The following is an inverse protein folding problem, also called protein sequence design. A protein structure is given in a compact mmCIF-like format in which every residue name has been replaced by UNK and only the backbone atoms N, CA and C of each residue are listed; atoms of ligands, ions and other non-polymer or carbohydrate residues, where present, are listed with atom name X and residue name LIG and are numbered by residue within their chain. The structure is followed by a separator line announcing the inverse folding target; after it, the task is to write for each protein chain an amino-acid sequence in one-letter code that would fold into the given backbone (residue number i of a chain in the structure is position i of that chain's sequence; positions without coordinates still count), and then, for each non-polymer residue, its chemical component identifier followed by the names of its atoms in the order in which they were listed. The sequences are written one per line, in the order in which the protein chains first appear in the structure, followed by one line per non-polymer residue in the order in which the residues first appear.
data_IF_050284141976
#
_entry.id   IF_050284141976
#
_cell.length_a   1.000
_cell.length_b   1.000
_cell.length_c   1.000
_cell.angle_alpha   90.00
_cell.angle_beta   90.00
_cell.angle_gamma   90.00
#
_symmetry.space_group_name_H-M   'P 1'
#
loop_
_entity.id
_entity.type
_entity.pdbx_description
1 polymer ?
#
# COMPACT_ATOMS: atom_id res chain seq x y z
N UNK A 1 -23.50 26.36 -9.66
CA UNK A 1 -22.85 25.94 -8.96
C UNK A 1 -22.04 24.67 -9.09
N UNK A 2 -20.49 24.56 -9.76
CA UNK A 2 -20.06 23.49 -10.39
C UNK A 2 -19.67 22.11 -8.71
N UNK A 3 -20.24 21.37 -8.30
CA UNK A 3 -20.51 20.22 -7.52
C UNK A 3 -18.85 20.26 -7.64
N UNK A 4 -18.51 19.95 -6.13
CA UNK A 4 -16.94 19.23 -6.12
C UNK A 4 -17.16 18.08 -6.23
N UNK A 5 -15.50 17.61 -7.10
CA UNK A 5 -15.49 16.46 -7.80
C UNK A 5 -15.67 15.71 -6.48
N UNK A 6 -16.70 14.60 -6.64
CA UNK A 6 -16.13 13.43 -5.37
C UNK A 6 -15.57 12.63 -6.24
N UNK A 7 -14.96 11.81 -5.26
CA UNK A 7 -13.65 10.62 -5.63
C UNK A 7 -15.27 9.42 -5.94
N UNK A 8 -14.96 9.02 -6.71
CA UNK A 8 -15.94 7.74 -7.01
C UNK A 8 -15.06 6.71 -7.90
N UNK A 9 -15.14 6.02 -6.86
CA UNK A 9 -14.46 4.38 -7.71
C UNK A 9 -15.76 3.65 -7.59
N UNK A 10 -15.54 2.23 -8.59
CA UNK A 10 -16.15 0.59 -8.69
C UNK A 10 -15.39 0.03 -8.91
N UNK A 11 -15.77 -1.31 -7.79
CA UNK A 11 -15.54 -3.01 -7.96
C UNK A 11 -16.25 -3.55 -9.26
N UNK A 12 -15.78 -3.71 -10.70
CA UNK A 12 -16.66 -4.13 -11.22
C UNK A 12 -16.15 -5.59 -11.56
N UNK A 13 -15.20 -6.40 -11.09
CA UNK A 13 -14.83 -7.49 -10.60
C UNK A 13 -14.31 -7.39 -9.59
N UNK A 14 -14.56 -8.20 -8.27
CA UNK A 14 -14.03 -8.48 -7.19
C UNK A 14 -13.66 -9.60 -7.21
N UNK A 15 -14.17 -10.73 -6.84
CA UNK A 15 -13.27 -12.26 -6.96
C UNK A 15 -12.70 -12.60 -7.95
N UNK A 16 -11.58 -13.69 -8.12
CA UNK A 16 -10.89 -14.49 -9.53
C UNK A 16 -11.86 -15.13 -10.18
N UNK A 17 -12.13 -14.63 -11.43
CA UNK A 17 -12.35 -15.14 -12.88
C UNK A 17 -11.11 -15.79 -13.23
N UNK A 18 -11.32 -16.83 -14.16
CA UNK A 18 -10.73 -17.24 -15.47
C UNK A 18 -11.23 -16.64 -16.72
N UNK A 19 -10.27 -16.09 -17.41
CA UNK A 19 -10.47 -15.59 -18.76
C UNK A 19 -9.84 -16.49 -19.75
N UNK A 20 -10.14 -16.34 -20.78
CA UNK A 20 -9.73 -17.19 -22.36
C UNK A 20 -9.20 -16.06 -22.89
N UNK A 21 -8.71 -16.28 -24.61
CA UNK A 21 -8.36 -15.08 -25.00
C UNK A 21 -9.53 -15.27 -25.63
N UNK A 22 -10.47 -15.62 -25.89
CA UNK A 22 -11.85 -14.92 -26.50
C UNK A 22 -13.00 -14.26 -25.51
N UNK A 23 -12.64 -14.60 -24.59
CA UNK A 23 -13.46 -14.42 -23.16
C UNK A 23 -13.42 -12.61 -23.22
N UNK A 24 -14.85 -11.98 -22.81
CA UNK A 24 -14.78 -10.91 -22.75
C UNK A 24 -15.72 -10.15 -21.97
N UNK A 25 -15.76 -9.26 -21.16
CA UNK A 25 -16.35 -8.64 -20.15
C UNK A 25 -16.30 -6.93 -20.79
N UNK A 26 -18.27 -6.55 -20.76
CA UNK A 26 -18.26 -5.24 -21.25
C UNK A 26 -19.13 -4.64 -20.05
N UNK A 27 -18.88 -3.32 -19.89
CA UNK A 27 -19.36 -2.60 -18.77
C UNK A 27 -19.59 -1.65 -19.67
N UNK A 28 -20.80 -1.24 -19.42
CA UNK A 28 -21.40 0.43 -20.19
C UNK A 28 -20.99 1.40 -19.47
N UNK A 29 -20.90 2.72 -20.12
CA UNK A 29 -19.72 4.16 -19.45
C UNK A 29 -20.87 4.46 -18.41
N UNK A 30 -22.76 4.08 -18.13
CA UNK A 30 -23.46 4.83 -17.20
C UNK A 30 -23.29 3.81 -16.62
N UNK A 31 -22.70 2.83 -16.00
CA UNK A 31 -22.19 1.80 -14.86
C UNK A 31 -20.83 2.47 -14.39
N UNK A 32 -20.27 3.02 -14.82
CA UNK A 32 -18.63 3.79 -14.71
C UNK A 32 -18.51 5.06 -13.52
N UNK A 33 -17.96 5.60 -12.77
CA UNK A 33 -17.46 6.55 -12.20
C UNK A 33 -17.20 7.80 -13.11
N UNK A 34 -17.98 8.76 -13.78
CA UNK A 34 -17.60 9.91 -14.27
C UNK A 34 -16.23 10.23 -14.20
N UNK A 35 -15.94 10.38 -15.43
CA UNK A 35 -14.07 10.80 -15.70
C UNK A 35 -14.24 12.38 -16.39
N UNK A 36 -13.80 12.86 -15.76
CA UNK A 36 -13.63 14.56 -16.03
C UNK A 36 -12.30 14.70 -17.08
N UNK A 37 -11.20 14.34 -16.25
CA UNK A 37 -9.77 14.45 -16.71
C UNK A 37 -8.28 13.95 -16.10
N UNK A 38 -9.05 12.99 -15.51
CA UNK A 38 -7.77 11.95 -14.92
C UNK A 38 -9.11 10.89 -14.37
N UNK A 39 -8.16 9.65 -14.64
CA UNK A 39 -8.89 8.17 -13.68
C UNK A 39 -7.71 6.98 -13.35
N UNK A 40 -7.91 5.91 -12.95
CA UNK A 40 -7.01 4.82 -12.48
C UNK A 40 -8.21 3.72 -13.01
N UNK A 41 -7.82 2.82 -13.31
CA UNK A 41 -7.95 1.47 -13.18
C UNK A 41 -6.64 0.42 -12.07
N UNK A 42 -7.46 -0.32 -11.31
CA UNK A 42 -6.67 -1.08 -10.61
C UNK A 42 -6.48 -2.42 -10.79
N UNK A 43 -6.22 -3.76 -10.78
CA UNK A 43 -6.51 -5.04 -11.13
C UNK A 43 -5.58 -6.24 -10.71
N UNK A 44 -6.15 -7.13 -10.36
CA UNK A 44 -4.98 -8.35 -10.55
C UNK A 44 -4.68 -8.81 -11.93
N UNK A 45 -3.74 -9.75 -11.69
CA UNK A 45 -3.21 -10.05 -13.16
C UNK A 45 -2.61 -11.52 -13.24
N UNK A 46 -3.05 -12.48 -13.63
CA UNK A 46 -2.40 -13.65 -13.49
C UNK A 46 -1.83 -14.52 -14.87
N UNK A 47 -0.81 -14.32 -15.75
CA UNK A 47 -1.31 -14.66 -17.48
C UNK A 47 -0.60 -16.24 -17.14
N UNK A 48 -1.65 -17.21 -17.67
CA UNK A 48 -0.73 -18.49 -18.25
C UNK A 48 -0.18 -18.65 -19.51
N UNK A 49 -0.74 -18.11 -20.73
CA UNK A 49 0.06 -17.60 -21.57
C UNK A 49 -0.85 -16.94 -22.40
N UNK A 50 -0.46 -16.48 -23.71
CA UNK A 50 -1.37 -15.26 -24.81
C UNK A 50 -0.98 -15.66 -26.05
N UNK A 51 -1.76 -15.71 -26.94
CA UNK A 51 -0.92 -15.61 -28.20
C UNK A 51 0.82 -14.77 -28.74
N UNK A 52 1.27 -15.07 -29.97
CA UNK A 52 2.28 -14.70 -29.87
C UNK A 52 1.97 -13.14 -30.72
N UNK A 53 1.06 -12.61 -30.49
CA UNK A 53 0.54 -10.67 -31.07
C UNK A 53 -0.31 -10.36 -29.66
N UNK A 54 -0.18 -9.35 -29.89
CA UNK A 54 -0.98 -8.17 -28.93
C UNK A 54 -2.24 -9.05 -28.56
N UNK A 55 -2.05 -8.63 -26.81
CA UNK A 55 -3.41 -9.36 -25.89
C UNK A 55 -3.87 -8.35 -25.28
N UNK A 56 -5.48 -8.09 -24.90
CA UNK A 56 -5.79 -7.22 -24.82
C UNK A 56 -6.20 -7.16 -23.02
N UNK A 57 -5.52 -6.62 -22.07
CA UNK A 57 -6.22 -6.91 -20.72
C UNK A 57 -7.17 -6.06 -20.59
N UNK A 58 -7.82 -5.02 -20.98
CA UNK A 58 -8.83 -3.75 -20.83
C UNK A 58 -8.57 -2.69 -22.17
N UNK A 59 -9.88 -2.52 -22.57
CA UNK A 59 -9.96 -0.90 -23.54
C UNK A 59 -11.04 -0.46 -23.21
N UNK A 60 -11.55 0.85 -22.62
CA UNK A 60 -12.40 1.88 -22.66
C UNK A 60 -12.71 2.54 -23.74
N UNK A 61 -13.43 2.44 -24.70
CA UNK A 61 -13.46 3.06 -25.86
C UNK A 61 -14.41 2.34 -26.97
N UNK A 62 -14.51 3.27 -27.90
CA UNK A 62 -15.82 2.43 -28.74
C UNK A 62 -15.09 2.22 -30.05
N UNK A 63 -13.47 2.73 -30.30
CA UNK A 63 -13.03 3.26 -31.86
C UNK A 63 -11.79 3.25 -31.17
N UNK A 64 -10.19 2.64 -31.79
CA UNK A 64 -9.23 2.67 -32.03
C UNK A 64 -8.78 3.97 -31.61
N UNK A 65 -8.79 5.03 -32.24
CA UNK A 65 -8.76 6.09 -32.29
C UNK A 65 -9.27 7.36 -30.89
N UNK A 66 -10.07 6.80 -29.85
CA UNK A 66 -10.71 7.18 -28.43
C UNK A 66 -10.45 6.31 -27.70
N UNK A 67 -9.20 5.44 -27.06
CA UNK A 67 -8.73 4.37 -26.27
C UNK A 67 -7.96 5.05 -25.09
N UNK A 68 -8.78 4.35 -24.09
CA UNK A 68 -7.58 3.97 -22.95
C UNK A 68 -7.94 2.37 -22.47
N UNK A 69 -6.46 1.97 -22.72
CA UNK A 69 -6.23 0.38 -22.55
C UNK A 69 -4.74 0.04 -21.76
N UNK A 70 -4.86 -1.50 -21.57
CA UNK A 70 -3.21 -1.95 -21.41
C UNK A 70 -3.60 -3.33 -21.83
N UNK A 71 -2.61 -3.39 -22.88
CA UNK A 71 -2.45 -4.83 -23.50
C UNK A 71 -0.95 -5.33 -23.20
N UNK A 72 -1.07 -6.65 -23.54
CA UNK A 72 0.26 -7.35 -23.42
C UNK A 72 1.18 -7.13 -24.91
N UNK A 73 2.19 -7.10 -24.76
CA UNK A 73 3.03 -7.17 -25.34
C UNK A 73 3.35 -8.46 -26.41
N UNK A 74 3.92 -8.65 -27.67
CA UNK A 74 4.22 -9.89 -28.08
C UNK A 74 5.22 -10.73 -27.46
N UNK A 75 4.93 -11.75 -26.95
CA UNK A 75 6.80 -13.06 -26.64
C UNK A 75 6.83 -12.40 -25.28
N UNK A 76 7.10 -11.27 -24.93
CA UNK A 76 7.58 -11.85 -23.86
C UNK A 76 6.11 -11.16 -22.44
N UNK A 77 5.01 -10.98 -22.76
CA UNK A 77 4.13 -10.21 -21.90
C UNK A 77 4.53 -8.94 -21.03
N UNK A 78 5.08 -7.81 -21.93
CA UNK A 78 5.59 -6.50 -21.64
C UNK A 78 4.42 -5.96 -21.91
N UNK A 79 4.32 -4.35 -20.72
CA UNK A 79 2.93 -3.71 -20.55
C UNK A 79 3.14 -2.94 -22.22
N UNK A 80 1.96 -2.53 -22.43
CA UNK A 80 1.48 -1.45 -23.76
C UNK A 80 0.08 -0.43 -23.39
N UNK A 81 0.71 0.20 -22.44
CA UNK A 81 -0.51 1.17 -21.69
C UNK A 81 -0.71 2.48 -22.82
N UNK A 82 -1.76 2.24 -23.36
CA UNK A 82 -1.90 3.64 -24.36
C UNK A 82 -3.44 4.54 -23.67
N UNK A 83 -3.13 5.69 -24.40
CA UNK A 83 -4.29 7.02 -24.23
C UNK A 83 -4.47 7.31 -25.91
N UNK A 84 -5.29 7.85 -25.73
CA UNK A 84 -5.95 8.56 -26.99
C UNK A 84 -5.64 10.47 -26.71
N UNK A 85 -5.21 11.20 -27.31
CA UNK A 85 -4.55 12.39 -27.34
C UNK A 85 -4.92 13.41 -28.54
N UNK A 86 -5.17 14.58 -28.33
CA UNK A 86 -5.70 15.56 -29.48
C UNK A 86 -4.34 15.40 -30.82
N UNK A 87 -3.00 15.21 -30.41
CA UNK A 87 -2.10 14.70 -31.15
C UNK A 87 -1.85 13.51 -31.42
N UNK A 88 -1.97 12.94 -30.93
CA UNK A 88 -1.92 11.33 -31.08
C UNK A 88 -2.84 10.02 -30.11
N UNK A 89 -3.67 9.14 -31.36
CA UNK A 89 -4.46 8.86 -30.91
C UNK A 89 -3.89 7.44 -30.05
N UNK A 90 -2.74 7.23 -29.95
CA UNK A 90 -2.10 5.82 -30.04
C UNK A 90 -0.68 6.24 -28.98
N UNK A 91 -0.79 7.06 -27.72
CA UNK A 91 -0.23 7.80 -26.95
C UNK A 91 0.18 7.15 -25.97
N UNK A 92 1.70 6.63 -25.55
CA UNK A 92 1.63 6.18 -24.30
C UNK A 92 2.78 5.13 -24.14
N UNK A 93 2.96 4.03 -23.01
CA UNK A 93 3.86 3.26 -22.89
C UNK A 93 3.67 2.57 -23.89
N UNK A 94 5.34 2.12 -24.35
CA UNK A 94 5.59 0.93 -25.36
C UNK A 94 6.54 -0.13 -24.66
N UNK A 95 6.66 -0.96 -24.76
CA UNK A 95 7.75 -2.65 -23.83
C UNK A 95 8.26 -1.66 -23.45
N UNK A 96 7.96 -1.68 -22.37
CA UNK A 96 8.80 -1.65 -21.56
C UNK A 96 10.21 -2.56 -21.04
N UNK A 97 11.31 -2.69 -20.43
CA UNK A 97 12.32 -4.01 -20.54
C UNK A 97 11.87 -4.89 -19.75
N UNK A 98 11.91 -6.17 -19.61
CA UNK A 98 11.41 -7.15 -19.24
C UNK A 98 9.71 -7.11 -19.16
N UNK A 99 9.13 -8.09 -19.18
CA UNK A 99 7.41 -8.26 -19.01
C UNK A 99 7.13 -9.54 -17.85
N UNK A 100 6.19 -9.37 -18.01
CA UNK A 100 4.92 -10.44 -16.81
C UNK A 100 5.88 -12.02 -16.72
N UNK A 101 5.75 -12.16 -15.63
CA UNK A 101 6.03 -13.74 -15.63
C UNK A 101 5.34 -14.29 -15.73
N UNK A 102 4.91 -15.42 -16.26
CA UNK A 102 3.70 -16.35 -16.36
C UNK A 102 3.35 -17.12 -15.27
N UNK A 103 2.18 -17.01 -14.73
CA UNK A 103 1.26 -17.70 -13.51
C UNK A 103 2.28 -17.20 -12.51
N UNK A 104 2.37 -16.49 -12.66
CA UNK A 104 2.01 -15.09 -11.08
C UNK A 104 1.28 -14.44 -10.90
N UNK A 105 0.72 -14.18 -9.80
CA UNK A 105 -0.26 -12.64 -9.76
C UNK A 105 0.74 -11.55 -9.37
N UNK A 106 0.02 -10.44 -9.83
CA UNK A 106 0.39 -9.32 -9.64
C UNK A 106 -0.64 -8.16 -9.74
N UNK A 107 -0.53 -7.07 -8.67
CA UNK A 107 -1.49 -6.33 -9.21
C UNK A 107 -0.64 -4.74 -9.95
N UNK A 108 -1.81 -4.66 -10.64
CA UNK A 108 -1.32 -3.56 -11.62
C UNK A 108 -2.44 -2.30 -11.79
N UNK A 109 -1.27 -0.97 -11.31
CA UNK A 109 -2.55 0.08 -11.57
C UNK A 109 -2.09 1.28 -12.58
N UNK A 110 -3.01 1.32 -13.63
CA UNK A 110 -2.77 2.52 -14.52
C UNK A 110 -3.43 3.57 -14.35
N UNK A 111 -2.40 4.60 -13.81
CA UNK A 111 -3.08 5.87 -13.44
C UNK A 111 -2.78 7.24 -14.53
N UNK A 112 -4.21 7.86 -15.13
CA UNK A 112 -3.74 8.97 -16.04
C UNK A 112 -3.89 10.01 -16.02
N UNK A 113 -3.87 11.35 -15.90
CA UNK A 113 -3.99 12.85 -15.69
C UNK A 113 -4.00 13.75 -16.80
N UNK A 114 -4.58 14.38 -17.40
CA UNK A 114 -4.54 15.34 -18.16
C UNK A 114 -3.78 17.12 -17.29
N UNK A 115 -4.46 16.58 -16.22
CA UNK A 115 -4.01 18.12 -15.26
C UNK A 115 -2.49 17.82 -15.07
N UNK A 116 -2.40 16.44 -14.99
CA UNK A 116 -0.61 16.58 -14.60
C UNK A 116 -0.18 15.87 -15.60
N UNK A 117 -0.37 16.09 -17.03
CA UNK A 117 0.44 15.28 -18.34
C UNK A 117 1.37 14.40 -18.18
N UNK A 118 0.40 13.03 -17.60
CA UNK A 118 1.17 12.00 -17.34
C UNK A 118 0.20 10.43 -17.09
N UNK A 119 0.89 9.58 -17.79
CA UNK A 119 0.41 8.49 -17.26
C UNK A 119 1.44 7.38 -16.65
N UNK A 120 1.09 6.50 -15.42
CA UNK A 120 2.26 5.81 -14.94
C UNK A 120 1.47 4.76 -14.87
N UNK A 121 2.02 3.37 -14.72
CA UNK A 121 2.21 1.91 -14.43
C UNK A 121 2.77 2.00 -13.17
N UNK A 122 1.97 1.01 -12.57
CA UNK A 122 2.64 0.51 -10.93
C UNK A 122 2.37 -1.34 -11.03
N UNK A 123 3.62 -1.84 -10.93
CA UNK A 123 3.20 -3.30 -10.57
C UNK A 123 3.87 -3.81 -8.62
N UNK A 124 2.61 -4.28 -8.32
CA UNK A 124 2.64 -4.77 -6.86
C UNK A 124 3.07 -3.14 -5.87
N UNK A 125 2.20 -2.22 -6.16
CA UNK A 125 2.15 -0.93 -5.86
C UNK A 125 3.95 -0.05 -5.67
N UNK A 126 4.56 -0.80 -6.58
CA UNK A 126 5.81 -0.07 -6.94
C UNK A 126 5.41 1.18 -8.55
N UNK A 127 5.91 1.80 -8.27
CA UNK A 127 5.99 2.78 -9.84
C UNK A 127 7.07 2.31 -10.50
N UNK A 128 6.30 1.56 -11.67
CA UNK A 128 7.06 0.92 -12.90
C UNK A 128 7.68 1.92 -14.32
N UNK A 129 6.87 2.27 -14.20
CA UNK A 129 6.82 3.10 -16.31
C UNK A 129 6.37 4.80 -15.81
N UNK A 130 6.27 5.16 -16.31
CA UNK A 130 5.61 6.67 -17.07
C UNK A 130 5.77 6.88 -18.81
N UNK A 131 4.86 7.87 -18.78
CA UNK A 131 4.76 8.68 -20.01
C UNK A 131 4.58 9.93 -20.01
N UNK A 132 5.28 10.84 -19.81
CA UNK A 132 5.06 12.57 -20.44
C UNK A 132 4.74 13.24 -21.08
N UNK A 133 3.56 13.68 -20.92
CA UNK A 133 2.94 14.92 -22.13
C UNK A 133 3.79 15.86 -22.02
N UNK A 134 4.45 16.06 -23.43
CA UNK A 134 5.47 17.40 -23.23
C UNK A 134 5.07 18.70 -23.53
N UNK A 135 4.34 18.82 -24.65
CA UNK A 135 3.62 20.29 -24.60
C UNK A 135 2.22 20.35 -24.00
N UNK A 136 2.84 20.74 -23.00
CA UNK A 136 1.46 20.84 -21.80
C UNK A 136 0.76 21.89 -22.12
N UNK A 137 0.37 23.02 -23.11
CA UNK A 137 0.01 24.07 -23.22
C UNK A 137 -0.75 22.94 -24.17
N UNK A 138 -0.83 22.75 -25.35
CA UNK A 138 -1.28 22.24 -26.48
C UNK A 138 -2.09 20.60 -27.01
N UNK A 139 -1.07 19.88 -25.74
CA UNK A 139 -1.53 18.55 -25.54
C UNK A 139 -2.40 17.90 -24.64
N UNK A 140 -3.76 17.62 -25.35
CA UNK A 140 -5.00 16.98 -24.11
C UNK A 140 -5.35 16.21 -24.52
N UNK A 141 -5.60 15.03 -23.58
CA UNK A 141 -6.02 14.21 -23.30
C UNK A 141 -7.22 13.80 -23.48
N UNK A 142 -7.52 12.72 -24.62
CA UNK A 142 -9.31 12.48 -24.74
C UNK A 142 -9.71 11.42 -24.42
N UNK A 143 -10.65 11.62 -23.39
CA UNK A 143 -11.09 10.85 -22.35
C UNK A 143 -12.55 10.48 -23.57
N UNK A 144 -13.30 9.25 -23.24
CA UNK A 144 -14.36 9.07 -24.03
C UNK A 144 -15.54 8.41 -23.02
N UNK A 145 -16.86 8.25 -23.64
CA UNK A 145 -17.73 7.82 -23.43
C UNK A 145 -18.27 6.29 -23.55
N UNK A 146 -17.39 5.67 -24.00
CA UNK A 146 -17.61 4.34 -24.57
C UNK A 146 -17.43 3.53 -23.49
N UNK A 147 -18.41 2.04 -23.93
CA UNK A 147 -17.60 0.99 -23.02
C UNK A 147 -16.25 0.09 -22.76
N UNK A 148 -16.28 0.05 -20.98
CA UNK A 148 -15.36 -0.90 -20.57
C UNK A 148 -15.39 -2.15 -21.10
N UNK A 149 -14.23 -2.97 -21.83
CA UNK A 149 -13.96 -3.67 -22.32
C UNK A 149 -12.60 -4.43 -20.98
N UNK A 150 -13.01 -5.72 -20.90
CA UNK A 150 -11.87 -6.67 -20.41
C UNK A 150 -12.03 -7.89 -20.89
N UNK A 151 -10.27 -8.47 -20.83
CA UNK A 151 -10.42 -9.52 -21.58
C UNK A 151 -10.08 -9.50 -23.21
N UNK A 152 -10.81 -8.83 -23.95
CA UNK A 152 -11.28 -9.00 -25.30
C UNK A 152 -11.30 -7.87 -26.13
N UNK A 153 -10.83 -6.65 -27.10
CA UNK A 153 -10.92 -6.11 -27.62
C UNK A 153 -11.16 -6.01 -29.03
N UNK A 154 -12.33 -6.01 -29.63
CA UNK A 154 -12.94 -6.20 -30.46
C UNK A 154 -12.18 -7.19 -31.74
N UNK A 155 -11.41 -7.33 -32.61
CA UNK A 155 -10.82 -8.00 -33.36
C UNK A 155 -9.46 -8.48 -32.87
N UNK A 156 -9.20 -7.88 -31.48
CA UNK A 156 -7.94 -8.79 -30.77
C UNK A 156 -8.11 -9.53 -29.34
N UNK A 157 -7.56 -10.66 -29.78
CA UNK A 157 -7.51 -11.27 -28.59
C UNK A 157 -7.00 -11.18 -27.39
N UNK A 158 -7.04 -12.00 -26.10
CA UNK A 158 -6.83 -11.71 -24.74
C UNK A 158 -5.73 -12.62 -24.68
N UNK A 159 -5.66 -13.08 -22.93
CA UNK A 159 -4.96 -13.73 -22.45
C UNK A 159 -5.60 -15.05 -22.05
N UNK A 160 -4.93 -15.93 -21.57
CA UNK A 160 -5.33 -17.13 -21.33
C UNK A 160 -5.08 -17.02 -19.56
N UNK A 161 -6.03 -17.03 -18.73
CA UNK A 161 -5.26 -16.66 -17.28
C UNK A 161 -6.16 -16.24 -16.28
N UNK A 162 -5.97 -15.34 -15.58
CA UNK A 162 -7.06 -14.98 -14.12
C UNK A 162 -6.86 -13.65 -14.02
N UNK A 163 -8.50 -13.08 -13.58
CA UNK A 163 -8.20 -12.06 -13.27
C UNK A 163 -9.19 -11.47 -11.79
N UNK A 164 -8.51 -10.50 -11.16
CA UNK A 164 -9.62 -10.32 -9.48
C UNK A 164 -9.60 -8.63 -9.55
N UNK A 165 -10.37 -8.01 -9.05
CA UNK A 165 -9.83 -6.50 -7.90
C UNK A 165 -10.43 -5.88 -9.14
N UNK A 166 -10.84 -6.06 -10.23
CA UNK A 166 -11.24 -4.39 -10.97
C UNK A 166 -11.71 -3.68 -10.77
N UNK A 167 -10.99 -2.69 -10.52
CA UNK A 167 -11.38 -1.12 -10.14
C UNK A 167 -11.45 -0.25 -10.66
N UNK A 168 -12.57 0.82 -11.01
CA UNK A 168 -11.92 2.06 -11.83
C UNK A 168 -11.95 3.25 -10.83
N UNK A 169 -11.58 3.93 -11.14
CA UNK A 169 -11.53 5.67 -10.04
C UNK A 169 -11.68 6.64 -10.93
N UNK A 170 -12.22 7.52 -10.70
CA UNK A 170 -12.56 9.00 -11.35
C UNK A 170 -11.34 9.73 -11.00
N UNK A 171 -10.53 9.59 -10.65
CA UNK A 171 -9.32 10.25 -10.17
C UNK A 171 -8.12 9.65 -10.40
N UNK A 172 -6.94 10.21 -10.38
CA UNK A 172 -5.25 9.69 -10.66
C UNK A 172 -5.53 9.19 -9.20
N UNK A 173 -4.88 7.98 -8.82
CA UNK A 173 -4.56 7.50 -7.64
C UNK A 173 -3.12 7.91 -7.36
N UNK A 174 -2.63 8.49 -6.35
CA UNK A 174 -1.52 8.54 -5.71
C UNK A 174 -0.38 7.54 -5.57
N UNK A 175 0.64 7.74 -5.79
CA UNK A 175 1.63 6.06 -5.21
C UNK A 175 1.15 5.71 -3.87
N UNK A 176 0.90 6.39 -3.22
CA UNK A 176 0.03 5.91 -2.00
C UNK A 176 -1.29 5.64 -1.86
N UNK A 177 -2.06 5.96 -2.78
CA UNK A 177 -3.01 5.67 -3.14
C UNK A 177 -3.70 4.07 -3.53
N UNK A 178 -2.26 4.09 -4.76
CA UNK A 178 -1.73 2.91 -5.62
C UNK A 178 -1.55 1.50 -4.32
N UNK A 179 -0.32 2.01 -3.62
CA UNK A 179 0.06 1.30 -2.48
C UNK A 179 -1.24 0.78 -1.33
N UNK A 180 -1.79 1.39 -0.99
CA UNK A 180 -3.41 1.37 -0.88
C UNK A 180 -3.89 0.47 -0.81
N UNK A 181 -4.32 0.99 -2.27
CA UNK A 181 -5.05 -0.49 -2.92
C UNK A 181 -4.04 -1.90 -2.94
N UNK A 182 -3.31 -1.84 -3.35
CA UNK A 182 -2.36 -3.14 -3.16
C UNK A 182 -2.76 -4.22 -1.78
N UNK A 183 -2.45 -3.23 -1.37
CA UNK A 183 -2.56 -3.60 0.23
C UNK A 183 -3.82 -3.97 0.81
N UNK A 184 -5.27 -3.67 0.50
CA UNK A 184 -6.04 -4.19 1.35
C UNK A 184 -6.59 -5.23 0.65
N UNK A 185 -6.15 -5.51 -0.68
CA UNK A 185 -6.42 -6.43 -1.52
C UNK A 185 -6.22 -7.74 -1.21
N UNK A 186 -4.86 -7.93 -0.44
CA UNK A 186 -4.35 -9.12 0.04
C UNK A 186 -5.00 -9.97 1.30
N UNK A 187 -6.11 -10.80 0.58
CA UNK A 187 -7.08 -10.87 1.98
C UNK A 187 -6.65 -10.40 3.69
N UNK A 188 -7.54 -9.59 4.07
CA UNK A 188 -7.24 -9.06 5.53
C UNK A 188 -7.81 -10.05 6.36
N UNK A 189 -6.94 -10.65 6.94
CA UNK A 189 -6.94 -11.51 8.14
C UNK A 189 -7.22 -10.91 8.93
N UNK A 190 -7.74 -11.16 9.63
CA UNK A 190 -8.14 -10.60 11.37
C UNK A 190 -6.95 -10.88 12.31
N UNK A 191 -6.02 -9.88 12.89
CA UNK A 191 -5.17 -9.90 13.28
C UNK A 191 -6.04 -10.73 14.93
N UNK A 192 -5.56 -11.47 15.81
CA UNK A 192 -5.95 -11.75 16.94
C UNK A 192 -4.53 -11.54 17.90
N UNK A 193 -5.32 -11.53 19.36
CA UNK A 193 -3.64 -11.90 19.69
C UNK A 193 -3.33 -13.52 20.08
N UNK A 194 -1.86 -13.53 20.30
CA UNK A 194 -1.06 -14.44 19.72
C UNK A 194 -0.10 -14.18 18.13
N UNK A 195 -1.27 -13.74 17.54
CA UNK A 195 -0.64 -13.43 16.27
C UNK A 195 0.83 -12.73 15.82
N UNK A 196 1.49 -13.88 15.15
CA UNK A 196 2.65 -13.05 14.32
C UNK A 196 2.80 -11.74 13.82
N UNK A 197 3.20 -10.63 14.19
CA UNK A 197 3.08 -9.95 13.05
C UNK A 197 4.56 -9.17 12.59
N UNK A 198 4.40 -8.29 11.73
CA UNK A 198 5.22 -7.16 11.46
C UNK A 198 4.58 -5.83 11.37
N UNK A 199 5.60 -4.65 11.65
CA UNK A 199 4.78 -3.07 11.64
C UNK A 199 5.80 -3.01 10.39
N UNK A 200 5.45 -1.73 9.47
CA UNK A 200 6.07 -1.60 8.23
C UNK A 200 5.79 -0.13 8.19
N UNK A 201 7.16 0.83 8.27
CA UNK A 201 6.74 2.19 8.64
C UNK A 201 6.73 2.31 6.55
N UNK A 202 5.01 3.28 6.68
CA UNK A 202 4.66 3.27 5.48
C UNK A 202 5.40 4.18 4.37
N UNK A 203 6.28 5.30 4.88
CA UNK A 203 6.92 6.29 4.23
C UNK A 203 7.88 5.57 3.52
N UNK A 204 8.94 4.36 4.33
CA UNK A 204 10.45 4.20 3.95
C UNK A 204 10.07 2.56 3.56
N UNK A 205 9.26 1.64 3.92
CA UNK A 205 8.77 0.63 3.87
C UNK A 205 9.43 -0.11 4.92
N UNK A 206 10.69 0.70 5.65
CA UNK A 206 11.56 -0.45 6.55
C UNK A 206 10.53 -0.95 7.66
N UNK A 207 10.92 -2.12 8.17
CA UNK A 207 10.43 -2.98 9.33
C UNK A 207 10.74 -2.49 10.65
N UNK A 208 9.83 -2.10 11.31
CA UNK A 208 10.28 -2.35 12.66
C UNK A 208 10.96 -3.06 13.85
N UNK A 209 12.42 -3.24 14.14
CA UNK A 209 12.92 -3.77 14.10
C UNK A 209 13.74 -3.98 14.96
N UNK A 210 14.87 -4.42 15.18
CA UNK A 210 15.82 -4.10 16.39
C UNK A 210 17.35 -5.11 16.07
N UNK A 211 18.60 -4.77 16.00
CA UNK A 211 19.67 -4.84 15.92
C UNK A 211 20.38 -5.15 17.11
N UNK A 212 19.82 -5.48 18.48
CA UNK A 212 20.57 -5.74 19.78
C UNK A 212 21.32 -5.03 20.15
N UNK A 213 21.26 -3.25 19.37
CA UNK A 213 22.30 -2.37 20.01
C UNK A 213 21.15 -1.33 20.99
N UNK A 214 22.26 -0.90 22.45
CA UNK A 214 21.73 -0.67 23.11
C UNK A 214 22.29 1.19 22.67
N UNK A 215 21.26 2.28 24.00
CA UNK A 215 21.61 3.31 23.96
C UNK A 215 23.06 3.36 25.04
N UNK A 216 23.51 4.02 24.61
CA UNK A 216 25.55 4.16 25.47
C UNK A 216 24.94 6.08 26.01
N UNK A 217 24.06 6.21 26.36
CA UNK A 217 23.93 7.39 27.32
C UNK A 217 23.93 7.04 28.40
N UNK A 218 24.84 6.51 29.22
CA UNK A 218 24.91 6.32 30.71
C UNK A 218 24.29 5.30 31.11
N UNK A 219 24.83 4.81 32.33
CA UNK A 219 24.14 4.03 33.39
C UNK A 219 22.42 3.59 33.58
N UNK A 220 22.14 4.28 33.21
CA UNK A 220 20.55 4.34 33.36
C UNK A 220 19.90 4.40 32.27
N UNK A 221 20.43 4.40 31.12
CA UNK A 221 19.53 3.82 29.78
C UNK A 221 20.42 3.25 29.14
N UNK A 222 20.78 2.33 29.04
CA UNK A 222 21.31 0.87 29.11
C UNK A 222 19.88 -0.04 27.61
N UNK A 223 19.19 0.89 27.90
CA UNK A 223 17.40 -0.18 26.89
C UNK A 223 18.01 -0.69 25.33
N UNK A 224 17.67 -1.46 24.84
CA UNK A 224 18.02 -1.60 23.66
C UNK A 224 16.92 -1.06 22.80
N UNK A 225 17.45 -0.31 21.66
CA UNK A 225 17.04 0.35 20.52
C UNK A 225 16.37 -0.64 19.59
N UNK A 226 15.11 0.35 19.23
CA UNK A 226 14.14 -0.41 17.93
C UNK A 226 14.58 1.09 17.16
N UNK A 227 14.30 0.23 15.94
CA UNK A 227 15.05 0.42 14.71
C UNK A 227 13.83 0.30 13.48
N UNK A 228 14.65 1.42 12.36
CA UNK A 228 13.29 0.54 11.00
C UNK A 228 14.63 0.07 10.14
N UNK A 229 14.30 -1.10 10.19
CA UNK A 229 15.93 -1.90 8.97
C UNK A 229 15.20 -2.59 7.95
N UNK A 230 16.20 -2.78 6.68
CA UNK A 230 15.79 -3.51 5.57
C UNK A 230 14.33 -2.96 4.99
N UNK A 231 14.20 -3.09 3.51
CA UNK A 231 12.83 -3.21 3.11
C UNK A 231 12.34 -5.06 2.67
N UNK A 232 12.82 -5.98 2.82
CA UNK A 232 13.10 -7.27 2.67
C UNK A 232 12.63 -7.52 4.58
N UNK A 233 12.18 -8.27 4.58
CA UNK A 233 11.76 -8.98 6.07
C UNK A 233 12.62 -9.84 6.58
N UNK A 234 13.12 -9.29 7.94
CA UNK A 234 13.78 -9.99 8.64
C UNK A 234 12.84 -11.05 9.70
N UNK A 235 12.69 -12.62 9.72
CA UNK A 235 12.20 -13.20 10.57
C UNK A 235 12.78 -13.55 11.97
N UNK A 236 13.75 -12.95 12.16
CA UNK A 236 14.89 -13.13 13.48
C UNK A 236 14.41 -11.39 14.45
N UNK A 237 14.86 -10.34 13.09
CA UNK A 237 14.49 -9.16 14.35
C UNK A 237 13.50 -8.31 13.95
N UNK A 238 12.50 -8.59 13.03
CA UNK A 238 11.62 -8.02 12.70
C UNK A 238 10.12 -8.62 13.32
N UNK A 239 10.00 -9.25 14.04
CA UNK A 239 9.00 -10.32 14.15
C UNK A 239 8.10 -9.72 15.39
N UNK A 240 7.23 -9.85 15.87
CA UNK A 240 6.36 -9.52 17.33
C UNK A 240 5.32 -10.05 17.15
N UNK A 241 5.16 -10.89 18.55
CA UNK A 241 3.58 -10.72 18.96
C UNK A 241 3.12 -10.31 19.07
N UNK A 242 1.20 -10.25 18.80
CA UNK A 242 0.82 -9.28 19.11
C UNK A 242 -0.06 -9.71 20.63
N UNK A 243 0.34 -9.35 21.59
CA UNK A 243 -0.18 -9.33 23.23
C UNK A 243 -1.23 -8.87 23.79
N UNK A 244 -2.02 -8.76 24.54
CA UNK A 244 -3.07 -7.66 25.70
C UNK A 244 -1.87 -6.86 26.74
N UNK A 245 -2.55 -5.92 26.51
CA UNK A 245 -2.08 -4.84 27.73
C UNK A 245 -1.96 -5.31 28.91
N UNK A 246 -0.73 -4.69 29.47
CA UNK A 246 0.25 -4.94 30.81
C UNK A 246 -1.33 -4.83 32.28
N UNK A 247 -1.24 -6.43 32.61
CA UNK A 247 -1.79 -6.65 33.77
C UNK A 247 -3.45 -7.21 33.12
N UNK A 248 -3.68 -7.65 31.85
CA UNK A 248 -4.91 -7.96 31.53
C UNK A 248 -4.81 -9.63 30.94
N UNK A 249 -5.79 -9.99 31.15
CA UNK A 249 -5.57 -11.69 30.82
C UNK A 249 -6.36 -11.64 29.99
N UNK A 250 -6.18 -12.17 28.34
CA UNK A 250 -6.52 -12.39 27.45
C UNK A 250 -6.17 -13.82 26.44
N UNK A 251 -6.79 -14.29 25.63
CA UNK A 251 -7.04 -15.87 25.25
C UNK A 251 -6.31 -15.52 23.69
N UNK A 252 -5.51 -16.03 23.42
CA UNK A 252 -4.92 -16.35 22.33
C UNK A 252 -5.91 -16.59 21.38
N UNK A 253 -6.13 -15.75 20.32
CA UNK A 253 -6.93 -16.10 18.66
C UNK A 253 -8.20 -15.19 19.07
N UNK A 254 -8.15 -14.47 20.32
CA UNK A 254 -9.20 -13.16 20.25
C UNK A 254 -9.45 -11.93 19.36
N UNK A 255 -10.19 -11.67 19.01
CA UNK A 255 -10.14 -10.77 17.70
C UNK A 255 -10.09 -9.24 18.14
N UNK A 256 -9.08 -8.10 17.83
CA UNK A 256 -8.74 -7.46 18.63
C UNK A 256 -9.99 -5.89 17.72
N UNK A 257 -10.04 -5.31 19.13
CA UNK A 257 -10.81 -4.12 18.21
C UNK A 257 -10.03 -3.39 17.93
N UNK A 258 -10.26 -2.23 17.45
CA UNK A 258 -9.63 -0.67 17.17
C UNK A 258 -10.01 -0.03 17.95
N UNK A 259 -8.82 0.98 17.86
CA UNK A 259 -9.21 1.96 19.74
C UNK A 259 -8.69 0.88 21.06
N UNK A 260 -8.35 -0.19 20.79
CA UNK A 260 -8.30 -1.13 21.93
C UNK A 260 -6.54 -0.85 22.40
N UNK A 261 -6.29 -1.18 23.66
CA UNK A 261 -4.97 -0.94 24.22
C UNK A 261 -4.42 -2.23 24.09
N UNK A 262 -3.21 -2.70 23.76
CA UNK A 262 -2.04 -3.96 23.34
C UNK A 262 -0.93 -4.11 23.60
N UNK A 263 -0.33 -4.40 23.38
CA UNK A 263 1.13 -4.62 23.47
C UNK A 263 2.05 -5.46 22.53
N UNK A 264 3.31 -5.37 22.12
CA UNK A 264 3.88 -6.17 21.27
C UNK A 264 4.94 -7.05 21.91
N UNK A 265 5.20 -8.17 21.50
CA UNK A 265 6.61 -9.13 22.16
C UNK A 265 7.38 -9.02 21.13
N UNK A 266 8.34 -8.72 20.83
CA UNK A 266 9.30 -9.16 20.07
C UNK A 266 10.21 -10.71 20.16
N UNK A 267 10.09 -11.41 18.77
CA UNK A 267 9.84 -13.02 18.64
C UNK A 267 11.06 -13.17 19.22
N UNK A 268 12.65 -12.93 18.88
CA UNK A 268 13.50 -13.39 19.39
C UNK A 268 14.18 -13.23 20.74
N UNK A 269 13.68 -11.88 21.18
CA UNK A 269 14.66 -11.74 22.65
C UNK A 269 13.24 -11.49 23.46
N UNK A 270 12.22 -11.60 23.29
CA UNK A 270 11.24 -11.52 24.35
C UNK A 270 10.64 -10.59 24.99
N UNK A 271 11.27 -9.53 24.47
CA UNK A 271 10.99 -8.14 25.11
C UNK A 271 10.09 -7.96 24.40
N UNK A 272 9.78 -6.31 24.94
CA UNK A 272 8.22 -5.70 24.55
C UNK A 272 8.76 -4.02 23.88
N UNK A 273 7.97 -3.95 23.21
CA UNK A 273 7.58 -2.87 22.52
C UNK A 273 7.68 -1.54 23.60
N UNK A 274 8.61 -0.87 23.93
CA UNK A 274 8.40 0.01 25.32
C UNK A 274 8.72 1.46 25.02
N UNK A 275 8.81 1.91 25.79
CA UNK A 275 8.72 3.57 25.63
C UNK A 275 8.45 4.42 27.22
N UNK A 276 9.35 5.38 27.31
CA UNK A 276 9.14 6.30 28.81
C UNK A 276 9.19 7.62 28.49
N UNK A 277 8.82 8.45 29.33
CA UNK A 277 9.02 9.83 29.32
C UNK A 277 10.75 10.64 29.25
N UNK A 278 10.54 11.60 28.35
CA UNK A 278 12.48 12.00 28.28
C UNK A 278 13.15 12.62 29.60
N UNK A 279 12.32 12.30 30.73
CA UNK A 279 13.27 12.61 31.88
C UNK A 279 15.25 11.80 31.68
N UNK A 280 15.91 12.63 32.91
CA UNK A 280 16.82 12.39 32.69
C UNK A 280 17.78 11.93 31.17
N UNK A 281 17.75 12.64 30.16
CA UNK A 281 17.60 12.38 28.86
C UNK A 281 17.88 11.37 28.02
N UNK A 282 16.46 10.91 28.40
CA UNK A 282 16.98 9.67 27.64
C UNK A 282 15.66 9.93 26.49
N UNK A 283 16.46 10.30 25.38
CA UNK A 283 15.91 10.93 24.03
C UNK A 283 16.91 10.42 23.11
N UNK A 284 16.39 10.22 21.80
CA UNK A 284 17.23 9.33 20.61
C UNK A 284 18.28 10.42 20.18
N UNK A 285 19.16 9.84 20.14
CA UNK A 285 20.46 10.36 19.79
C UNK A 285 20.14 11.37 18.40
N UNK A 286 20.02 11.20 17.87
CA UNK A 286 19.80 12.39 16.55
C UNK A 286 18.40 13.13 16.71
N UNK A 287 17.47 12.50 16.55
CA UNK A 287 16.35 13.45 16.94
C UNK A 287 16.00 14.21 18.22
N UNK A 288 16.49 13.83 19.09
CA UNK A 288 16.27 14.47 20.22
C UNK A 288 14.87 13.94 20.89
N UNK A 289 14.01 13.23 20.18
CA UNK A 289 12.51 12.75 20.99
C UNK A 289 13.04 11.78 21.62
N UNK A 290 11.37 10.98 22.25
CA UNK A 290 11.31 10.02 23.08
C UNK A 290 11.85 8.93 22.46
N UNK A 291 12.22 8.24 23.19
CA UNK A 291 13.00 6.87 23.25
C UNK A 291 11.67 5.84 22.19
N UNK A 292 12.40 5.15 21.77
CA UNK A 292 11.63 3.68 21.88
C UNK A 292 12.05 2.27 21.62
N UNK A 293 11.84 1.33 22.87
CA UNK A 293 13.36 0.34 23.40
C UNK A 293 12.53 -0.94 23.42
N UNK A 294 13.50 -1.66 23.85
CA UNK A 294 12.93 -3.06 24.14
C UNK A 294 13.48 -2.77 25.50
N UNK A 295 12.12 -3.31 26.19
CA UNK A 295 12.50 -3.74 27.90
C UNK A 295 11.66 -5.01 28.39
N UNK A 296 12.22 -5.98 28.76
CA UNK A 296 11.94 -7.16 29.86
C UNK A 296 10.56 -7.22 30.61
N UNK A 297 9.96 -5.72 31.34
CA UNK A 297 9.12 -5.71 32.22
C UNK A 297 8.41 -5.74 31.47
N UNK A 298 7.13 -6.19 31.92
CA UNK A 298 5.20 -6.02 31.61
C UNK A 298 4.32 -4.86 31.96
N UNK A 299 5.38 -3.69 32.08
CA UNK A 299 4.78 -2.42 33.13
C UNK A 299 3.62 -1.66 32.52
N UNK A 300 3.38 -0.73 32.67
CA UNK A 300 2.09 0.04 31.51
C UNK A 300 3.00 0.55 30.30
N UNK A 301 4.33 0.86 30.49
CA UNK A 301 5.29 1.57 29.62
C UNK A 301 5.25 0.62 28.52
N UNK A 302 4.18 -0.74 28.30
CA UNK A 302 4.63 -1.22 27.05
C UNK A 302 3.11 -1.30 26.19
N UNK A 303 2.26 -0.67 26.47
CA UNK A 303 0.90 -0.12 26.26
C UNK A 303 0.61 0.65 25.42
N UNK A 304 0.36 0.27 23.92
CA UNK A 304 0.17 0.77 22.76
C UNK A 304 -1.91 0.84 22.78
N UNK A 305 -2.31 1.72 21.96
CA UNK A 305 -3.07 2.42 21.94
C UNK A 305 -3.24 2.10 20.50
N UNK A 306 -4.27 1.20 19.69
CA UNK A 306 -3.75 1.22 18.04
C UNK A 306 -5.18 1.76 17.45
N UNK A 307 -5.26 2.49 16.46
CA UNK A 307 -6.06 3.25 15.78
C UNK A 307 -5.95 3.24 14.16
N UNK A 308 -6.77 2.40 13.60
CA UNK A 308 -6.83 2.88 12.18
C UNK A 308 -6.45 4.30 11.53
N UNK A 309 -5.73 4.36 10.91
CA UNK A 309 -5.67 5.55 9.55
C UNK A 309 -7.07 5.93 8.86
N UNK A 310 -7.79 6.68 9.34
CA UNK A 310 -8.82 7.00 8.15
C UNK A 310 -9.08 8.36 7.83
N UNK A 311 -9.10 8.91 6.68
CA UNK A 311 -8.93 10.16 6.12
C UNK A 311 -10.28 10.60 6.40
N UNK A 312 -11.54 9.95 6.75
CA UNK A 312 -12.74 10.68 6.14
C UNK A 312 -13.81 10.80 7.92
N UNK A 313 -13.08 9.51 9.17
CA UNK A 313 -13.97 9.89 10.47
C UNK A 313 -12.95 9.51 11.04
N UNK A 314 -13.10 10.12 12.02
CA UNK A 314 -12.53 10.18 13.48
C UNK A 314 -12.59 8.65 14.59
N UNK A 315 -13.60 7.95 14.48
CA UNK A 315 -13.79 6.69 15.31
C UNK A 315 -14.43 5.69 13.80
N UNK A 316 -13.44 5.12 13.33
CA UNK A 316 -13.25 3.63 12.99
C UNK A 316 -13.84 2.75 13.58
N UNK A 317 -14.66 1.47 13.41
CA UNK A 317 -15.02 0.97 14.18
C UNK A 317 -15.10 -0.78 13.60
N UNK A 318 -14.28 -1.66 14.05
CA UNK A 318 -14.28 -2.90 13.93
C UNK A 318 -12.98 -3.17 14.17
N UNK A 319 -12.65 -4.59 13.82
CA UNK A 319 -11.30 -5.58 14.08
C UNK A 319 -10.31 -4.99 13.53
N UNK A 320 -8.97 -5.05 14.24
CA UNK A 320 -7.57 -4.70 13.46
C UNK A 320 -7.81 -5.95 12.45
N UNK A 321 -6.67 -5.60 11.38
CA UNK A 321 -7.09 -6.81 10.26
C UNK A 321 -5.48 -6.65 9.44
N UNK A 322 -4.98 -7.35 8.96
CA UNK A 322 -3.72 -7.57 8.38
C UNK A 322 -3.61 -6.69 7.05
N UNK A 323 -2.79 -5.99 6.73
CA UNK A 323 -2.74 -4.55 5.75
C UNK A 323 -3.14 -3.32 6.48
N UNK A 324 -3.89 -3.12 7.63
CA UNK A 324 -3.90 -2.19 7.94
C UNK A 324 -3.37 -1.11 8.44
N UNK A 325 -3.15 -0.13 7.52
CA UNK A 325 -2.32 1.16 8.04
C UNK A 325 -3.00 1.65 9.66
N UNK A 326 -2.40 1.61 10.54
CA UNK A 326 -2.28 1.92 11.54
C UNK A 326 -1.67 3.51 12.46
N UNK A 327 -1.84 4.16 13.47
CA UNK A 327 -0.89 4.54 14.51
C UNK A 327 -1.08 3.70 15.56
N UNK A 328 -0.52 3.88 16.23
CA UNK A 328 0.47 3.61 17.57
C UNK A 328 0.55 4.31 18.34
N UNK A 329 0.01 4.83 19.59
CA UNK A 329 0.11 5.58 20.54
C UNK A 329 0.18 5.26 22.10
N UNK A 330 1.37 5.69 22.59
CA UNK A 330 2.05 5.01 23.77
C UNK A 330 1.05 5.75 24.84
N UNK A 331 0.92 5.03 25.89
CA UNK A 331 -0.39 5.32 26.30
C UNK A 331 0.20 6.55 27.71
N UNK A 332 1.03 5.57 28.32
CA UNK A 332 1.67 6.29 29.02
C UNK A 332 1.95 7.82 29.42
N UNK A 333 2.96 8.20 28.30
CA UNK A 333 3.18 9.52 28.15
C UNK A 333 2.83 10.27 26.85
N UNK A 334 1.12 10.45 27.47
CA UNK A 334 0.35 11.50 26.90
C UNK A 334 -0.03 11.27 25.09
N UNK A 335 -0.06 9.43 24.95
CA UNK A 335 -0.41 9.23 23.75
C UNK A 335 0.44 9.89 22.47
N UNK A 336 1.60 9.67 22.75
CA UNK A 336 2.79 10.52 21.64
C UNK A 336 2.73 8.94 20.85
N UNK A 337 2.49 9.64 19.34
CA UNK A 337 2.02 8.57 18.35
C UNK A 337 3.58 8.13 18.31
N UNK A 338 4.00 6.49 17.60
CA UNK A 338 5.34 5.27 17.38
C UNK A 338 5.03 6.28 15.89
N UNK A 339 6.45 6.88 15.71
CA UNK A 339 7.48 7.96 14.56
C UNK A 339 8.54 7.18 14.06
N UNK A 340 8.83 6.93 12.89
CA UNK A 340 9.76 6.81 11.98
C UNK A 340 9.99 8.02 10.75
N UNK A 341 11.15 8.31 10.31
CA UNK A 341 11.50 9.49 9.47
C UNK A 341 12.72 8.78 8.87
N UNK A 342 13.05 10.00 7.81
CA UNK A 342 14.40 9.95 6.63
C UNK A 342 15.94 9.97 7.71
N UNK A 343 15.69 10.49 8.90
CA UNK A 343 16.65 10.20 9.85
C UNK A 343 17.77 9.37 9.96
N UNK A 344 19.19 9.04 9.71
CA UNK A 344 19.80 8.14 9.64
C UNK A 344 20.56 7.52 11.31
N UNK A 345 20.85 6.30 11.26
CA UNK A 345 21.61 6.11 12.33
C UNK A 345 23.30 5.63 11.71
N UNK A 346 24.45 5.74 12.46
CA UNK A 346 25.34 5.60 11.78
C UNK A 346 25.41 4.45 10.79
N UNK A 347 25.10 3.20 10.76
CA UNK A 347 24.51 1.88 10.31
C UNK A 347 23.52 1.95 9.38
N UNK A 348 22.98 3.23 8.89
CA UNK A 348 21.87 3.52 7.69
C UNK A 348 20.62 2.85 8.18
N UNK A 349 20.41 2.19 9.64
CA UNK A 349 19.00 2.27 10.29
C UNK A 349 18.47 3.45 10.23
N UNK A 350 16.89 3.64 10.12
CA UNK A 350 16.55 4.93 10.94
C UNK A 350 16.09 4.66 11.92
N UNK A 351 16.19 5.40 12.57
CA UNK A 351 15.72 6.00 13.97
C UNK A 351 13.95 5.60 13.88
N UNK A 352 14.06 5.55 15.07
CA UNK A 352 12.41 5.45 15.77
C UNK A 352 12.34 6.13 17.01
N UNK A 353 10.85 6.58 17.43
CA UNK A 353 10.74 7.88 18.33
C UNK A 353 9.20 7.34 18.46
N UNK A 354 8.77 8.03 19.74
CA UNK A 354 7.40 8.61 19.73
C UNK A 354 7.85 10.39 19.72
N UNK A 355 6.57 10.66 18.70
CA UNK A 355 6.60 12.32 18.52
C UNK A 355 5.28 12.45 17.58
N UNK A 356 4.71 13.49 18.38
CA UNK A 356 3.64 13.73 17.68
C UNK A 356 2.56 13.11 17.47
N UNK A 357 1.02 13.45 17.71
CA UNK A 357 -0.53 12.84 17.62
C UNK A 357 -0.56 12.75 16.60
N UNK A 358 -0.14 11.73 15.58
CA UNK A 358 -0.17 10.53 14.59
C UNK A 358 -1.06 11.10 13.40
N UNK A 359 -1.05 12.31 12.91
CA UNK A 359 -1.79 13.05 11.90
C UNK A 359 -0.53 12.92 10.52
N UNK A 360 0.70 13.14 11.23
CA UNK A 360 1.72 13.19 9.76
C UNK A 360 1.70 11.44 9.70
N UNK A 361 2.33 11.53 8.17
CA UNK A 361 3.18 10.61 7.20
C UNK A 361 3.84 9.92 7.54
N UNK A 362 4.83 10.18 9.07
CA UNK A 362 5.85 9.26 9.71
C UNK A 362 5.52 9.13 10.57
N UNK A 363 3.98 8.78 11.08
CA UNK A 363 3.36 8.18 12.18
C UNK A 363 2.47 6.56 11.71
N UNK A 364 2.41 6.66 10.31
CA UNK A 364 1.60 5.56 9.41
C UNK A 364 2.98 3.92 9.67
N UNK A 365 2.30 3.27 10.83
CA UNK A 365 2.85 1.72 9.99
C UNK A 365 1.39 0.89 9.41
N UNK A 366 2.37 0.48 8.37
CA UNK A 366 0.84 -1.18 8.23
C UNK A 366 1.31 -2.37 9.39
N UNK A 367 0.47 -2.64 9.71
CA UNK A 367 0.17 -4.32 10.56
C UNK A 367 0.27 -5.24 9.21
N UNK A 368 0.98 -6.03 9.08
CA UNK A 368 1.46 -7.45 8.32
C UNK A 368 0.95 -8.50 8.78
N UNK A 369 0.45 -9.35 9.05
CA UNK A 369 0.11 -10.97 9.75
C UNK A 369 1.14 -11.71 9.55
N UNK A 370 2.65 -12.53 9.81
CA UNK A 370 3.08 -13.49 9.28
C UNK A 370 2.93 -15.01 9.50
N UNK A 371 2.45 -15.24 8.17
CA UNK A 371 2.48 -16.70 8.45
C UNK A 371 3.29 -18.20 8.91
#
# INVERSE_FOLDING_TARGET
MPKFAVKEWAEIISGPISMREQDQQVFEHADLPAVKDKLSVTLRLKIHNHHSDWAAIFHKGRKYSLRLCLWLAKDKSGFNARFSGNWHHDAGIYEPDNGLLLNKWYHIAYTLSDPEKRLDIYIDGEWFEFYSILKVKEQKVIFNDGPLYVGRSFNWKGFNGEISNFRYFNWRLSAEEVMEDFFNESQKKPIVYGSKIALVHVSTRKYLSTKGIKYDLGPNNEQYMVICSGQEINLKNDVWTVTGASGKNINEGDLISLNNIIGFKHQATGCYLHSHDTSYERVTPISQQQQVTLCSDRGSDVDWLVRRYNSTTSYDTGHLMSGDIIGLFHISTNKQALYSHAVLLGDRSQEVSCYGDGSEKNNRWRIELIN
#
